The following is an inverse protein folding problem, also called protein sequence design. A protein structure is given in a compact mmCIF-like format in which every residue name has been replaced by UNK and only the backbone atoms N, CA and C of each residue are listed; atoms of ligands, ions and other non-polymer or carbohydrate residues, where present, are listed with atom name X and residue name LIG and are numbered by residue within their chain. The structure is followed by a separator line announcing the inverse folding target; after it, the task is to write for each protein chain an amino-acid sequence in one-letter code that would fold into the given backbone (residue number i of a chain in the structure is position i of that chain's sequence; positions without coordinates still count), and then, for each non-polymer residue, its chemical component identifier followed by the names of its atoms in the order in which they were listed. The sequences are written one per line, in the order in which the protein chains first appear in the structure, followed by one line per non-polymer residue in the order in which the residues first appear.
data_IF_609027784186
#
_entry.id   IF_609027784186
#
_cell.length_a   1.000
_cell.length_b   1.000
_cell.length_c   1.000
_cell.angle_alpha   90.00
_cell.angle_beta   90.00
_cell.angle_gamma   90.00
#
_symmetry.space_group_name_H-M   'P 1'
#
loop_
_entity.id
_entity.type
_entity.pdbx_description
1 polymer ?
#
# COMPACT_ATOMS: atom_id res chain seq x y z
N UNK A 1 10.55 -4.54 21.94
CA UNK A 1 9.60 -5.26 21.00
C UNK A 1 10.77 -5.80 19.53
N UNK A 2 11.06 -7.16 19.60
CA UNK A 2 11.38 -7.96 18.44
C UNK A 2 10.94 -7.33 17.03
N UNK A 3 11.38 -7.01 15.79
CA UNK A 3 11.53 -6.73 15.07
C UNK A 3 11.28 -8.04 14.00
N UNK A 4 10.18 -8.56 13.58
CA UNK A 4 9.96 -9.46 13.41
C UNK A 4 10.39 -9.62 11.59
N UNK A 5 11.20 -10.31 11.14
CA UNK A 5 12.10 -10.06 9.53
C UNK A 5 10.47 -10.27 8.56
N UNK A 6 10.17 -9.28 7.82
CA UNK A 6 9.14 -8.83 6.42
C UNK A 6 9.60 -10.26 5.72
N UNK A 7 8.94 -10.90 5.39
CA UNK A 7 9.26 -11.41 4.21
C UNK A 7 8.59 -11.31 3.15
N UNK A 8 9.67 -11.46 1.57
CA UNK A 8 8.84 -10.42 0.72
C UNK A 8 7.64 -10.96 0.48
N UNK A 9 6.62 -12.19 0.55
CA UNK A 9 5.37 -12.70 0.81
C UNK A 9 4.63 -11.64 1.84
N UNK A 10 5.07 -11.88 2.83
CA UNK A 10 3.96 -10.76 4.32
C UNK A 10 4.25 -9.38 3.73
N UNK A 11 4.95 -8.92 2.58
CA UNK A 11 4.99 -7.60 2.53
C UNK A 11 4.37 -7.21 1.29
N UNK A 12 4.68 -7.79 0.66
CA UNK A 12 3.32 -8.24 -0.72
C UNK A 12 1.87 -8.05 -0.74
N UNK A 13 1.78 -8.82 0.42
CA UNK A 13 0.15 -9.15 0.98
C UNK A 13 -0.03 -7.91 1.79
N UNK A 14 0.72 -7.17 2.49
CA UNK A 14 0.48 -5.96 2.66
C UNK A 14 0.00 -4.66 2.25
N UNK A 15 1.06 -5.23 0.91
CA UNK A 15 0.70 -4.10 -0.08
C UNK A 15 -0.29 -4.04 -0.75
N UNK A 16 -1.14 -4.94 -0.97
CA UNK A 16 -2.37 -5.04 -1.35
C UNK A 16 -3.58 -4.83 -0.66
N UNK A 17 -3.15 -4.94 0.37
CA UNK A 17 -4.42 -4.95 1.65
C UNK A 17 -4.69 -3.26 1.85
N UNK A 18 -3.47 -2.51 1.72
CA UNK A 18 -2.98 -1.08 2.43
C UNK A 18 -3.61 -0.68 0.68
N UNK A 19 -3.90 -0.30 -0.01
CA UNK A 19 -4.82 -0.02 -1.09
C UNK A 19 -6.12 0.19 -0.66
N UNK A 20 -7.03 -0.85 -1.13
CA UNK A 20 -8.27 -0.78 -0.39
C UNK A 20 -8.75 -0.36 0.96
N UNK A 21 -7.33 -0.33 2.12
CA UNK A 21 -7.76 0.16 3.47
C UNK A 21 -7.57 1.81 3.28
N UNK A 22 -6.82 2.18 2.41
CA UNK A 22 -6.71 3.75 2.00
C UNK A 22 -7.52 4.31 1.79
N UNK A 23 -8.86 3.77 0.18
CA UNK A 23 -9.57 4.09 -0.15
C UNK A 23 -10.57 4.38 0.41
N UNK A 24 -10.95 3.43 1.64
CA UNK A 24 -11.91 3.56 2.90
C UNK A 24 -11.42 4.94 3.70
N UNK A 25 -10.01 4.89 4.49
CA UNK A 25 -9.60 5.34 5.01
C UNK A 25 -8.75 6.52 4.80
N UNK A 26 -9.16 7.57 3.95
CA UNK A 26 -8.14 8.82 3.40
C UNK A 26 -8.00 10.08 4.59
N UNK A 27 -6.83 10.39 4.31
CA UNK A 27 -6.48 11.01 5.42
C UNK A 27 -6.04 10.73 6.99
N UNK A 28 -6.02 9.27 6.98
CA UNK A 28 -5.08 8.68 8.12
C UNK A 28 -3.95 9.27 7.89
N UNK A 29 -3.61 9.20 10.03
CA UNK A 29 -2.54 9.54 10.35
C UNK A 29 -1.55 7.96 10.25
N UNK A 30 -0.12 8.62 9.62
CA UNK A 30 0.70 7.63 9.24
C UNK A 30 1.38 6.85 10.65
N UNK A 31 1.45 7.04 12.14
CA UNK A 31 1.20 6.04 12.70
C UNK A 31 0.49 5.12 12.56
N UNK A 32 -0.95 5.54 12.92
CA UNK A 32 -2.49 4.13 13.47
C UNK A 32 -2.35 4.11 12.30
N UNK A 33 -1.92 4.48 10.75
CA UNK A 33 -1.49 3.34 9.94
C UNK A 33 -0.53 2.35 10.07
N UNK A 34 0.29 2.70 10.47
CA UNK A 34 1.56 1.67 10.66
C UNK A 34 1.11 0.64 11.95
N UNK A 35 0.14 1.14 12.83
CA UNK A 35 0.32 0.44 13.93
C UNK A 35 -0.77 -0.50 13.61
N UNK A 36 -1.58 -0.48 12.73
CA UNK A 36 -3.00 -1.23 12.45
C UNK A 36 -2.57 -1.80 11.34
N UNK A 37 -1.66 -2.12 10.57
CA UNK A 37 -0.77 -2.88 9.90
C UNK A 37 0.21 -3.50 10.48
N UNK A 38 0.61 -3.51 12.08
CA UNK A 38 1.29 -4.06 13.04
C UNK A 38 2.75 -3.70 12.23
N UNK A 39 3.41 -2.75 11.86
CA UNK A 39 4.34 -2.64 11.28
C UNK A 39 5.12 -1.17 11.70
N UNK A 40 6.46 -0.74 11.83
CA UNK A 40 7.03 0.35 12.03
C UNK A 40 6.44 1.30 11.18
N UNK A 41 6.60 2.75 11.20
CA UNK A 41 6.60 4.00 10.51
C UNK A 41 7.22 3.89 9.69
N UNK A 42 8.75 3.86 10.11
CA UNK A 42 9.58 4.15 9.07
C UNK A 42 9.16 2.62 7.85
N UNK A 43 8.68 1.26 8.06
CA UNK A 43 8.19 0.45 6.92
C UNK A 43 7.21 0.61 6.26
N UNK A 44 6.30 1.45 7.10
CA UNK A 44 4.75 2.11 6.28
C UNK A 44 5.40 2.76 5.24
N UNK A 45 5.93 3.83 5.61
CA UNK A 45 6.94 4.93 4.40
C UNK A 45 7.51 4.33 3.62
N UNK A 46 8.61 3.34 3.58
CA UNK A 46 9.17 2.46 2.86
C UNK A 46 7.13 1.58 1.83
N UNK A 47 6.85 1.05 2.36
CA UNK A 47 5.31 0.43 1.77
C UNK A 47 4.90 1.48 0.86
N UNK A 48 4.80 2.71 1.23
CA UNK A 48 4.07 3.42 0.62
C UNK A 48 4.87 4.92 -0.43
N UNK A 49 6.21 4.75 -0.49
CA UNK A 49 7.14 5.03 -1.25
C UNK A 49 6.84 3.68 -2.41
N UNK A 50 6.78 2.50 -2.27
CA UNK A 50 6.92 1.33 -3.35
C UNK A 50 5.60 1.70 -3.77
N UNK A 51 4.40 1.84 -3.65
CA UNK A 51 3.10 1.88 -3.97
C UNK A 51 3.10 3.16 -5.33
N UNK A 52 3.60 3.77 -4.37
CA UNK A 52 3.92 5.56 -5.19
C UNK A 52 4.37 5.65 -6.86
N UNK A 53 5.54 4.49 -6.74
CA UNK A 53 5.99 3.75 -7.90
C UNK A 53 5.52 2.58 -8.71
N UNK A 54 4.26 2.32 -8.09
CA UNK A 54 3.12 1.21 -8.62
C UNK A 54 2.03 2.09 -9.98
N UNK A 55 1.78 1.36 -10.50
CA UNK A 55 0.66 1.88 -11.75
C UNK A 55 0.20 1.33 -12.59
N UNK A 56 -0.56 2.20 -13.48
CA UNK A 56 -1.26 1.35 -15.08
C UNK A 56 0.04 1.32 -16.26
N UNK A 57 -0.02 -0.09 -16.74
CA UNK A 57 1.21 0.03 -17.74
C UNK A 57 1.15 0.99 -18.72
N UNK A 58 1.98 1.76 -19.33
CA UNK A 58 2.77 2.77 -19.92
C UNK A 58 3.63 3.89 -19.59
N UNK A 59 3.76 3.66 -18.43
CA UNK A 59 4.93 4.75 -17.78
C UNK A 59 4.83 6.36 -17.86
N UNK A 60 3.67 6.30 -17.97
CA UNK A 60 3.93 7.91 -18.15
C UNK A 60 3.44 8.51 -16.41
N UNK A 61 3.33 9.99 -16.12
CA UNK A 61 3.46 10.60 -15.28
C UNK A 61 1.86 10.17 -14.55
N UNK A 62 0.96 9.97 -15.47
CA UNK A 62 -0.74 9.96 -15.49
C UNK A 62 -1.01 8.58 -15.01
N UNK A 63 -0.07 7.63 -15.13
CA UNK A 63 -0.44 6.19 -14.52
C UNK A 63 0.10 5.63 -13.64
N UNK A 64 0.72 6.43 -12.62
CA UNK A 64 1.09 5.85 -10.91
C UNK A 64 0.27 6.56 -10.19
N UNK A 65 0.20 5.46 -9.21
CA UNK A 65 -0.50 6.05 -7.98
C UNK A 65 0.40 7.31 -7.42
N UNK A 66 -1.17 8.12 -7.10
CA UNK A 66 -0.53 9.31 -6.22
C UNK A 66 -1.13 9.34 -4.89
N UNK A 67 0.36 9.77 -4.41
CA UNK A 67 -0.11 9.32 -3.05
C UNK A 67 0.75 10.48 -1.73
N UNK A 68 0.26 11.23 -1.31
CA UNK A 68 0.84 11.99 -0.12
C UNK A 68 1.06 11.57 1.34
N UNK A 69 2.33 11.75 1.64
CA UNK A 69 1.85 11.31 2.84
C UNK A 69 3.45 11.74 3.81
N UNK A 70 3.82 13.57 3.39
CA UNK A 70 4.70 14.13 3.62
C UNK A 70 4.50 14.72 5.03
N UNK A 71 3.42 15.27 5.85
CA UNK A 71 2.40 15.76 5.99
C UNK A 71 2.08 14.87 7.63
N UNK A 72 2.24 13.36 7.56
CA UNK A 72 2.21 12.77 8.23
C UNK A 72 0.64 12.05 8.14
N UNK A 73 -0.19 12.65 7.19
CA UNK A 73 -1.43 11.98 6.80
C UNK A 73 -1.30 11.64 5.61
N UNK A 74 -2.11 10.14 5.25
CA UNK A 74 -1.74 9.55 3.85
C UNK A 74 -3.21 9.74 2.92
N UNK A 75 -3.15 9.97 1.52
CA UNK A 75 -3.85 10.52 1.23
C UNK A 75 -3.67 9.36 -0.47
N UNK A 76 -4.79 9.11 -0.73
CA UNK A 76 -4.68 8.96 -2.16
C UNK A 76 -5.46 9.65 -3.53
N UNK A 77 -4.54 10.57 -4.11
CA UNK A 77 -5.43 11.33 -4.80
C UNK A 77 -6.07 10.70 -5.91
N UNK A 78 -5.69 10.02 -6.70
CA UNK A 78 -6.87 9.01 -7.74
C UNK A 78 -7.42 7.80 -7.48
N UNK A 79 -7.71 7.77 -6.43
CA UNK A 79 -8.77 6.33 -5.93
C UNK A 79 -9.69 5.92 -6.97
N UNK A 80 -9.93 6.51 -7.26
CA UNK A 80 -11.16 6.20 -8.34
C UNK A 80 -10.81 5.19 -9.16
N UNK A 81 -9.44 5.69 -9.55
CA UNK A 81 -8.48 4.20 -10.78
C UNK A 81 -7.98 3.44 -10.23
N UNK A 82 -8.19 3.22 -8.61
CA UNK A 82 -7.86 2.27 -7.90
C UNK A 82 -9.26 1.59 -7.54
N UNK A 83 -9.91 1.70 -7.53
CA UNK A 83 -11.20 1.22 -6.90
C UNK A 83 -12.00 -0.16 -7.03
N UNK A 84 -11.02 -0.42 -8.08
CA UNK A 84 -11.46 -2.10 -8.54
C UNK A 84 -9.68 -2.55 -7.96
N UNK A 85 -10.11 -3.93 -7.11
CA UNK A 85 -9.14 -4.61 -6.81
C UNK A 85 -8.63 -5.38 -8.62
N UNK A 86 -7.17 -5.71 -8.38
CA UNK A 86 -6.92 -6.48 -9.73
C UNK A 86 -7.26 -8.16 -9.23
N UNK A 87 -7.89 -8.98 -10.11
CA UNK A 87 -8.14 -10.26 -10.01
C UNK A 87 -6.55 -10.93 -9.58
N UNK A 88 -6.30 -11.83 -8.81
CA UNK A 88 -5.37 -13.04 -8.82
C UNK A 88 -5.51 -14.45 -9.49
N UNK A 89 -4.77 -14.57 -10.01
CA UNK A 89 -4.88 -16.13 -10.31
C UNK A 89 -4.75 -16.81 -9.09
N UNK A 90 -5.19 -17.75 -9.50
CA UNK A 90 -5.00 -18.94 -7.90
C UNK A 90 -4.15 -19.26 -7.72
N UNK A 91 -2.83 -19.35 -8.14
CA UNK A 91 -1.80 -19.40 -8.11
C UNK A 91 -0.81 -18.35 -7.05
N UNK A 92 -1.23 -17.12 -7.76
CA UNK A 92 -1.30 -16.19 -6.59
C UNK A 92 -1.39 -15.74 -5.09
N UNK A 93 -3.24 -16.13 -5.52
CA UNK A 93 -3.90 -16.20 -4.39
C UNK A 93 -3.25 -16.73 -3.52
N UNK A 94 -3.35 -18.23 -3.65
CA UNK A 94 -2.75 -19.40 -3.03
C UNK A 94 -1.21 -18.75 -2.65
N UNK A 95 -0.01 -18.34 -2.78
CA UNK A 95 1.00 -17.51 -2.79
C UNK A 95 0.96 -17.04 -1.36
N UNK A 96 -0.05 -16.35 -1.34
CA UNK A 96 -0.44 -15.15 -0.03
C UNK A 96 -1.36 -15.69 0.88
N UNK A 97 -1.82 -16.72 1.14
CA UNK A 97 -2.67 -17.72 2.13
C UNK A 97 -0.76 -18.26 3.05
#
# INVERSE_FOLDING_TARGET
MAKNPQTPLSRTSRLLDLVPYLTSHQGIDLNILAQDFSVSSSQMVADLTTLWMCGLPGYTPLELMDLSFDSGYVTIHNADTLARPRNLTIEEAIALL
#
